data_IF_697266675176
#
_entry.id   IF_697266675176
#
_cell.length_a   1.000
_cell.length_b   1.000
_cell.length_c   1.000
_cell.angle_alpha   90.00
_cell.angle_beta   90.00
_cell.angle_gamma   90.00
#
_symmetry.space_group_name_H-M   'P 1'
#
loop_
_entity.id
_entity.type
_entity.pdbx_description
1 polymer ?
#
# COMPACT_ATOMS: atom_id res chain seq x y z
N UNK A 1 -31.86 7.71 4.49
CA UNK A 1 -31.69 6.85 3.35
C UNK A 1 -32.73 7.14 1.92
N UNK A 2 -31.84 7.04 1.46
CA UNK A 2 -33.50 7.26 0.18
C UNK A 2 -33.85 5.86 -0.24
N UNK A 3 -34.81 5.63 -0.66
CA UNK A 3 -35.47 4.22 -0.87
C UNK A 3 -35.01 4.08 -2.57
N UNK A 4 -34.66 2.94 -3.22
CA UNK A 4 -33.96 2.51 -4.51
C UNK A 4 -34.54 1.20 -4.80
N UNK A 5 -34.82 1.08 -6.12
CA UNK A 5 -35.33 -0.24 -6.43
C UNK A 5 -34.16 -0.61 -7.54
N UNK A 6 -33.69 -1.95 -7.62
CA UNK A 6 -32.78 -2.54 -8.58
C UNK A 6 -33.14 -3.79 -8.96
N UNK A 7 -33.03 -4.19 -9.80
CA UNK A 7 -33.21 -5.83 -10.25
C UNK A 7 -31.79 -6.53 -10.77
N UNK A 8 -32.09 -7.57 -9.80
CA UNK A 8 -31.33 -8.44 -9.64
C UNK A 8 -31.49 -10.25 -10.24
N UNK A 9 -30.80 -10.66 -10.56
CA UNK A 9 -31.59 -12.21 -10.61
C UNK A 9 -31.48 -12.92 -9.41
N UNK A 10 -32.91 -13.78 -9.71
CA UNK A 10 -33.29 -14.12 -8.89
C UNK A 10 -32.64 -15.20 -7.69
N UNK A 11 -32.08 -16.27 -8.61
CA UNK A 11 -31.07 -17.27 -8.13
C UNK A 11 -29.94 -16.48 -7.10
N UNK A 12 -29.11 -15.27 -8.12
CA UNK A 12 -28.16 -14.46 -6.89
C UNK A 12 -28.72 -14.19 -5.77
N UNK A 13 -30.09 -13.28 -5.89
CA UNK A 13 -30.46 -12.80 -4.94
C UNK A 13 -31.27 -13.65 -3.58
N UNK A 14 -31.71 -15.12 -4.21
CA UNK A 14 -31.46 -15.82 -3.12
C UNK A 14 -30.31 -16.64 -2.63
N UNK A 15 -29.32 -16.56 -3.37
CA UNK A 15 -28.17 -17.01 -1.81
C UNK A 15 -27.80 -15.82 -1.37
N UNK A 16 -28.11 -14.60 -1.89
CA UNK A 16 -27.20 -13.39 -1.12
C UNK A 16 -28.03 -13.12 0.22
N UNK A 17 -29.48 -13.87 0.14
CA UNK A 17 -30.42 -13.52 1.22
C UNK A 17 -30.05 -14.96 2.33
N UNK A 18 -29.65 -16.21 1.61
CA UNK A 18 -28.96 -17.40 2.69
C UNK A 18 -28.01 -16.48 3.47
N UNK A 19 -26.87 -15.84 2.49
CA UNK A 19 -25.82 -15.75 3.22
C UNK A 19 -25.56 -14.24 4.56
N UNK A 20 -27.09 -13.67 4.42
CA UNK A 20 -27.27 -12.38 5.33
C UNK A 20 -27.95 -13.43 6.41
N UNK A 21 -28.74 -13.96 6.01
CA UNK A 21 -29.33 -15.14 7.07
C UNK A 21 -28.40 -15.52 7.68
N UNK A 22 -27.77 -16.11 7.30
CA UNK A 22 -26.48 -16.98 7.99
C UNK A 22 -25.45 -16.05 9.17
N UNK A 23 -25.35 -14.82 8.58
CA UNK A 23 -24.56 -14.12 8.88
C UNK A 23 -25.56 -13.48 10.57
N UNK A 24 -26.42 -12.83 9.88
CA UNK A 24 -27.02 -11.51 10.61
C UNK A 24 -27.99 -12.63 11.68
N UNK A 25 -28.84 -13.74 11.50
CA UNK A 25 -29.77 -14.65 11.86
C UNK A 25 -31.32 -13.83 11.38
N UNK A 26 -31.05 -12.79 10.39
CA UNK A 26 -32.20 -12.03 9.70
C UNK A 26 -32.42 -11.37 8.42
N UNK A 27 -33.12 -11.09 7.88
CA UNK A 27 -33.18 -10.55 6.79
C UNK A 27 -33.67 -8.92 7.09
N UNK A 28 -33.87 -8.33 8.29
CA UNK A 28 -33.51 -6.88 8.16
C UNK A 28 -32.24 -6.17 7.68
N UNK A 29 -31.05 -6.97 7.71
CA UNK A 29 -29.77 -6.43 7.47
C UNK A 29 -29.54 -6.25 5.91
N UNK A 30 -30.81 -7.17 5.09
CA UNK A 30 -30.39 -7.02 3.70
C UNK A 30 -30.07 -5.37 3.26
N UNK A 31 -30.88 -4.28 3.83
CA UNK A 31 -30.31 -3.03 2.88
C UNK A 31 -28.58 -2.80 3.56
N UNK A 32 -28.51 -3.18 5.16
CA UNK A 32 -27.17 -3.18 5.08
C UNK A 32 -26.18 -3.69 4.45
N UNK A 33 -26.46 -4.78 4.20
CA UNK A 33 -25.16 -5.83 3.62
C UNK A 33 -25.32 -5.23 1.90
N UNK A 34 -26.09 -5.23 1.18
CA UNK A 34 -25.78 -4.38 0.13
C UNK A 34 -25.32 -3.21 0.04
N UNK A 35 -25.41 -2.28 0.82
CA UNK A 35 -24.10 -0.88 1.28
C UNK A 35 -23.38 -1.40 1.30
N UNK A 36 -22.90 -2.43 2.59
CA UNK A 36 -21.32 -2.85 2.77
C UNK A 36 -21.05 -3.24 1.70
N UNK A 37 -21.57 -4.29 1.01
CA UNK A 37 -21.04 -5.05 -0.45
C UNK A 37 -20.46 -3.65 -1.63
N UNK A 38 -21.67 -2.57 -1.54
CA UNK A 38 -20.90 -1.64 -2.57
C UNK A 38 -19.95 -0.41 -1.77
N UNK A 39 -20.01 -0.54 -0.62
CA UNK A 39 -18.56 0.80 -0.42
C UNK A 39 -17.46 -0.42 -0.17
N UNK A 40 -17.49 -2.26 -0.10
CA UNK A 40 -16.31 -2.67 0.01
C UNK A 40 -15.79 -2.69 -1.84
N UNK A 41 -16.54 -3.20 -2.38
CA UNK A 41 -16.50 -3.04 -3.81
C UNK A 41 -15.58 -1.54 -4.63
N UNK A 42 -16.34 -0.71 -3.95
CA UNK A 42 -15.63 0.39 -4.25
C UNK A 42 -14.93 1.23 -3.27
N UNK A 43 -14.27 0.91 -2.45
CA UNK A 43 -12.81 0.57 -1.46
C UNK A 43 -12.15 -0.36 -2.72
N UNK A 44 -12.23 -1.50 -2.86
CA UNK A 44 -11.14 -2.03 -3.63
C UNK A 44 -10.81 -1.85 -4.92
N UNK A 45 -11.85 -1.06 -5.78
CA UNK A 45 -11.98 -0.52 -6.71
C UNK A 45 -10.97 0.92 -6.77
N UNK A 46 -11.25 1.84 -5.27
CA UNK A 46 -10.56 2.70 -4.73
C UNK A 46 -8.93 2.38 -4.63
N UNK A 47 -8.66 1.02 -4.02
CA UNK A 47 -7.06 0.97 -3.59
C UNK A 47 -6.57 0.28 -4.82
N UNK A 48 -7.21 -0.38 -5.72
CA UNK A 48 -6.82 -0.64 -7.26
C UNK A 48 -6.60 0.44 -8.05
N UNK A 49 -6.95 1.39 -8.47
CA UNK A 49 -6.57 2.19 -8.34
C UNK A 49 -5.65 3.47 -7.99
N UNK A 50 -5.52 3.19 -6.72
CA UNK A 50 -4.50 4.24 -5.83
C UNK A 50 -2.99 3.46 -6.38
N UNK A 51 -3.13 2.41 -6.31
CA UNK A 51 -1.32 1.21 -5.91
C UNK A 51 -1.85 1.61 -7.62
N UNK A 52 -2.67 1.58 -8.85
CA UNK A 52 -2.51 1.80 -10.04
C UNK A 52 -1.74 3.19 -10.26
N UNK A 53 -2.31 4.57 -10.03
CA UNK A 53 -1.38 5.51 -9.70
C UNK A 53 -0.16 5.47 -9.21
N UNK A 54 0.12 4.58 -7.68
CA UNK A 54 1.26 4.16 -7.30
C UNK A 54 2.03 3.63 -8.17
N UNK A 55 1.77 2.99 -8.85
CA UNK A 55 2.40 1.77 -9.73
C UNK A 55 2.69 2.34 -11.40
N UNK A 56 2.37 3.74 -11.71
CA UNK A 56 2.61 4.61 -12.85
C UNK A 56 3.24 5.08 -12.37
N UNK A 57 3.57 6.26 -11.11
CA UNK A 57 4.46 7.17 -10.61
C UNK A 57 5.71 6.81 -9.98
N UNK A 58 6.01 5.22 -9.50
CA UNK A 58 6.83 4.96 -9.33
C UNK A 58 7.71 3.77 -10.60
N UNK A 59 8.49 4.98 -10.98
CA UNK A 59 9.98 4.27 -11.69
C UNK A 59 10.20 3.21 -11.01
N UNK A 60 9.74 2.08 -11.05
CA UNK A 60 10.22 1.02 -10.39
C UNK A 60 11.49 0.23 -10.84
N UNK A 61 12.78 1.04 -10.54
CA UNK A 61 14.30 0.51 -11.08
C UNK A 61 14.21 -1.38 -11.30
N UNK A 62 14.35 -1.65 -12.79
CA UNK A 62 13.79 -2.97 -13.22
C UNK A 62 15.23 -3.83 -12.74
N UNK A 63 16.31 -3.41 -12.74
CA UNK A 63 17.24 -4.10 -12.47
C UNK A 63 18.15 -3.80 -11.07
N UNK A 64 18.95 -4.53 -10.47
CA UNK A 64 19.92 -3.80 -9.31
C UNK A 64 20.53 -3.02 -9.89
N UNK A 65 21.08 -2.97 -11.15
CA UNK A 65 22.23 -2.00 -11.29
C UNK A 65 21.49 -0.30 -12.16
N UNK A 66 19.78 -0.18 -12.24
CA UNK A 66 19.58 0.79 -12.12
C UNK A 66 19.62 1.30 -10.52
N UNK A 67 19.24 0.60 -9.55
CA UNK A 67 19.17 0.65 -8.25
C UNK A 67 20.85 1.22 -7.97
N UNK A 68 21.47 0.74 -8.46
CA UNK A 68 22.94 0.92 -7.82
C UNK A 68 23.69 2.34 -8.60
N UNK A 69 22.78 2.92 -9.82
CA UNK A 69 23.27 4.20 -10.09
C UNK A 69 21.92 5.35 -9.55
N UNK A 70 20.39 5.23 -9.48
CA UNK A 70 19.81 6.07 -8.47
C UNK A 70 20.48 6.05 -6.98
N UNK A 71 21.38 5.45 -6.05
CA UNK A 71 21.97 5.42 -5.13
C UNK A 71 22.34 6.84 -4.65
N UNK A 72 21.86 7.39 -3.68
CA UNK A 72 22.58 8.86 -2.94
C UNK A 72 24.29 8.68 -3.04
N UNK A 73 25.05 9.02 -3.61
CA UNK A 73 26.23 9.11 -3.36
C UNK A 73 26.62 9.76 -2.26
N UNK A 74 26.79 9.63 -1.24
CA UNK A 74 27.70 10.55 -0.27
C UNK A 74 29.17 11.39 -0.90
N UNK A 75 28.72 12.90 -0.90
CA UNK A 75 29.27 13.61 -1.65
C UNK A 75 30.51 13.90 -0.40
N UNK A 76 31.64 13.58 -0.58
CA UNK A 76 33.07 14.14 -0.03
C UNK A 76 33.57 12.87 0.17
N UNK A 77 35.02 12.91 0.66
CA UNK A 77 36.06 11.84 0.61
C UNK A 77 35.72 10.75 1.52
N UNK A 78 35.91 9.32 1.15
CA UNK A 78 35.49 7.96 1.61
C UNK A 78 35.40 7.74 2.93
N UNK A 79 34.76 7.48 3.55
CA UNK A 79 34.55 7.63 4.99
C UNK A 79 36.11 6.72 5.59
N UNK A 80 36.11 6.13 4.93
CA UNK A 80 38.10 5.26 5.26
C UNK A 80 39.36 6.52 4.92
N UNK A 81 39.53 7.31 4.17
CA UNK A 81 40.23 8.94 4.23
C UNK A 81 39.91 9.61 5.24
N UNK A 82 38.12 10.14 6.06
CA UNK A 82 38.29 10.70 7.27
C UNK A 82 38.91 9.94 8.61
N UNK A 83 38.24 8.71 8.05
CA UNK A 83 38.56 7.28 9.22
C UNK A 83 40.24 7.67 9.72
N UNK A 84 41.45 7.94 8.71
CA UNK A 84 42.84 7.41 8.86
C UNK A 84 43.15 9.29 8.93
N UNK A 85 42.78 9.79 8.50
CA UNK A 85 42.68 11.27 9.14
C UNK A 85 42.76 11.60 10.61
N UNK A 86 41.37 11.17 11.23
CA UNK A 86 41.32 11.03 12.28
C UNK A 86 42.42 10.31 13.29
N UNK A 87 42.81 8.78 12.58
CA UNK A 87 44.03 8.36 13.98
C UNK A 87 44.85 8.77 13.55
N UNK A 88 45.53 9.56 12.41
CA UNK A 88 46.77 10.34 12.38
C UNK A 88 46.73 11.38 13.07
N UNK A 89 45.73 12.24 13.63
CA UNK A 89 45.47 13.49 14.39
C UNK A 89 45.35 13.48 15.51
N UNK A 90 44.77 11.59 16.09
CA UNK A 90 44.69 11.18 17.79
C UNK A 90 46.23 10.87 18.26
N UNK A 91 47.25 10.42 17.10
CA UNK A 91 48.42 10.24 17.38
C UNK A 91 49.18 11.37 17.59
N UNK A 92 49.27 11.88 16.89
CA UNK A 92 49.97 13.63 16.84
C UNK A 92 49.43 14.33 18.67
N UNK A 93 48.19 13.91 18.73
CA UNK A 93 47.69 14.61 20.14
C UNK A 93 48.45 13.86 21.55
N UNK A 94 48.53 12.64 20.85
CA UNK A 94 49.13 12.31 22.33
C UNK A 94 50.47 11.63 22.51
N UNK A 95 51.23 12.87 21.42
CA UNK A 95 52.82 13.21 21.81
C UNK A 95 53.09 14.35 22.04
N UNK A 96 52.09 15.16 22.06
CA UNK A 96 52.42 16.67 22.72
C UNK A 96 52.49 16.84 24.63
#
# INVERSE_FOLDING_TARGET
>A
MRKISLYIDEDLWAKFKEVVLRKHRTLRKLSDEVENLLKESLVDEGIRQALKKISADIKIPKSPEEIKRERPMLRGPAAELLIREMRGNSIAKGLS
#
